data_IF_433037124886
#
_entry.id   IF_433037124886
#
_cell.length_a   1.000
_cell.length_b   1.000
_cell.length_c   1.000
_cell.angle_alpha   90.00
_cell.angle_beta   90.00
_cell.angle_gamma   90.00
#
_symmetry.space_group_name_H-M   'P 1'
#
loop_
_entity.id
_entity.type
_entity.pdbx_description
1 polymer ?
#
# COMPACT_ATOMS: atom_id res chain seq x y z
N UNK A 1 -30.45 0.80 20.09
CA UNK A 1 -28.74 1.54 20.27
C UNK A 1 -28.64 3.11 19.27
N UNK A 2 -27.88 3.85 20.15
CA UNK A 2 -26.98 5.11 19.07
C UNK A 2 -26.01 4.38 18.42
N UNK A 3 -25.72 4.74 17.43
CA UNK A 3 -24.85 4.09 16.57
C UNK A 3 -23.58 4.92 16.67
N UNK A 4 -22.60 3.96 17.87
CA UNK A 4 -21.31 4.34 18.87
C UNK A 4 -20.40 4.58 18.22
N UNK A 5 -19.97 3.61 17.24
CA UNK A 5 -19.21 3.20 16.74
C UNK A 5 -18.24 1.81 17.14
N UNK A 6 -17.23 1.54 16.47
CA UNK A 6 -16.67 -0.26 17.41
C UNK A 6 -16.09 0.60 18.81
N UNK A 7 -15.88 0.02 19.62
CA UNK A 7 -15.08 0.06 20.77
C UNK A 7 -13.60 -0.50 20.40
N UNK A 8 -12.69 0.49 21.09
CA UNK A 8 -11.32 0.72 20.70
C UNK A 8 -10.40 0.66 22.03
N UNK A 9 -9.27 0.13 22.17
CA UNK A 9 -8.15 0.41 22.94
C UNK A 9 -8.02 1.99 23.28
N UNK A 10 -8.26 2.56 24.21
CA UNK A 10 -7.74 4.11 24.45
C UNK A 10 -6.29 4.01 25.15
N UNK A 11 -5.06 2.84 25.12
CA UNK A 11 -3.75 2.85 25.66
C UNK A 11 -3.48 4.11 24.34
N UNK A 12 -2.19 5.21 24.45
CA UNK A 12 -1.74 6.23 23.94
C UNK A 12 -0.84 5.22 23.32
N UNK A 13 -0.48 5.89 22.02
CA UNK A 13 0.72 4.90 21.22
C UNK A 13 2.11 5.60 21.67
N UNK A 14 2.94 5.09 21.64
CA UNK A 14 4.49 5.69 21.83
C UNK A 14 4.90 6.95 21.29
N UNK A 15 5.63 7.59 21.03
CA UNK A 15 5.65 9.08 20.55
C UNK A 15 6.85 8.52 19.92
N UNK A 16 7.80 9.26 18.77
CA UNK A 16 8.74 8.73 17.91
C UNK A 16 10.01 9.47 18.86
N UNK A 17 10.89 9.12 19.17
CA UNK A 17 12.43 9.02 19.39
C UNK A 17 13.32 9.74 18.04
N UNK A 18 14.21 10.16 18.77
CA UNK A 18 15.51 10.47 17.94
C UNK A 18 16.05 9.72 17.94
N UNK A 19 15.62 8.44 16.82
CA UNK A 19 17.07 7.67 16.58
C UNK A 19 16.62 7.04 14.86
N UNK A 20 17.99 6.77 14.78
CA UNK A 20 18.02 6.48 13.29
C UNK A 20 16.86 5.43 12.65
N UNK A 21 16.48 5.61 11.39
CA UNK A 21 15.69 4.40 10.62
C UNK A 21 17.12 4.09 9.77
N UNK A 22 17.29 2.72 9.49
CA UNK A 22 18.06 2.19 8.61
C UNK A 22 17.42 1.31 7.67
N UNK A 23 17.81 1.47 6.27
CA UNK A 23 17.61 1.41 5.33
C UNK A 23 18.51 0.79 4.31
N UNK A 24 17.92 0.10 3.11
CA UNK A 24 19.14 -0.42 1.92
C UNK A 24 19.85 0.84 1.30
N UNK A 25 19.13 1.95 0.76
CA UNK A 25 19.42 3.02 0.34
C UNK A 25 19.33 4.01 0.58
N UNK A 26 18.99 4.21 1.91
CA UNK A 26 18.83 5.21 3.05
C UNK A 26 19.25 5.01 3.89
N UNK A 27 19.64 6.49 5.10
CA UNK A 27 18.97 6.16 6.57
C UNK A 27 18.42 7.20 7.13
N UNK A 28 17.53 7.34 7.78
CA UNK A 28 16.88 8.52 8.41
C UNK A 28 17.71 9.21 10.15
N UNK A 29 18.04 9.99 9.63
CA UNK A 29 19.02 10.21 11.19
C UNK A 29 18.27 11.86 12.07
N UNK A 30 18.05 11.68 12.70
CA UNK A 30 17.86 13.10 13.20
C UNK A 30 18.75 14.63 13.10
N UNK A 31 17.56 15.52 12.52
CA UNK A 31 18.46 16.52 11.69
C UNK A 31 19.69 17.42 12.90
N UNK A 32 21.18 17.26 12.07
CA UNK A 32 22.00 17.93 12.92
C UNK A 32 21.87 19.15 12.09
N UNK A 33 21.67 20.59 12.36
CA UNK A 33 22.20 21.38 11.50
C UNK A 33 24.11 21.54 10.64
N UNK A 34 25.01 21.10 11.84
CA UNK A 34 25.96 21.28 11.49
C UNK A 34 26.79 20.40 10.62
N UNK A 35 26.45 19.22 10.82
CA UNK A 35 26.40 17.78 9.95
C UNK A 35 25.88 18.31 8.78
N UNK A 36 24.38 18.10 8.66
CA UNK A 36 23.77 17.81 7.32
C UNK A 36 23.19 19.13 6.70
N UNK A 37 23.34 20.72 7.52
CA UNK A 37 22.92 22.15 7.21
C UNK A 37 23.76 22.46 5.66
N UNK A 38 24.86 22.51 5.57
CA UNK A 38 25.72 22.75 4.58
C UNK A 38 25.43 22.31 3.38
N UNK A 39 25.87 20.68 3.22
CA UNK A 39 24.77 19.60 2.12
C UNK A 39 23.72 20.39 1.85
N UNK A 40 22.88 20.11 2.41
CA UNK A 40 21.29 20.29 2.31
C UNK A 40 21.32 22.08 1.49
N UNK A 41 21.82 23.01 1.92
CA UNK A 41 21.95 24.39 1.51
C UNK A 41 22.64 24.21 0.47
N UNK A 42 23.33 23.78 -0.28
CA UNK A 42 24.35 23.59 -1.31
C UNK A 42 23.74 22.40 -2.28
N UNK A 43 22.86 22.34 -2.02
CA UNK A 43 21.82 21.12 -2.88
C UNK A 43 20.42 21.78 -3.28
N UNK A 44 20.04 23.17 -2.30
CA UNK A 44 19.10 23.89 -2.49
C UNK A 44 18.71 25.49 -2.33
N UNK A 45 20.08 25.78 -2.60
CA UNK A 45 20.30 27.40 -2.67
C UNK A 45 20.30 27.54 -4.50
N UNK A 46 20.13 28.78 -4.51
CA UNK A 46 19.83 29.28 -6.17
C UNK A 46 18.53 29.03 -6.90
N UNK A 47 18.95 30.45 -7.90
CA UNK A 47 17.02 30.53 -8.21
C UNK A 47 16.49 29.03 -8.95
N UNK A 48 17.39 28.04 -10.25
CA UNK A 48 17.43 26.87 -10.34
C UNK A 48 16.62 25.73 -9.09
N UNK A 49 16.52 26.20 -8.42
CA UNK A 49 16.27 24.98 -6.97
C UNK A 49 15.36 26.36 -6.29
N UNK A 50 14.65 27.03 -6.31
CA UNK A 50 13.87 27.67 -5.88
C UNK A 50 12.09 27.18 -5.61
N UNK A 51 11.97 26.11 -6.94
CA UNK A 51 10.82 25.53 -7.03
C UNK A 51 10.34 24.65 -5.79
N UNK A 52 11.86 23.95 -5.42
CA UNK A 52 11.88 23.00 -4.45
C UNK A 52 11.34 23.35 -3.20
N UNK A 53 11.33 24.53 -2.93
CA UNK A 53 10.45 25.49 -1.78
C UNK A 53 8.88 26.04 -1.99
N UNK A 54 8.44 25.88 -3.04
CA UNK A 54 7.59 26.48 -3.77
C UNK A 54 6.04 25.92 -2.54
N UNK A 55 6.00 24.81 -2.41
CA UNK A 55 4.95 23.96 -1.41
C UNK A 55 5.91 24.27 0.22
N UNK A 56 6.73 23.98 0.50
CA UNK A 56 6.45 24.32 1.68
C UNK A 56 6.66 25.59 2.68
N UNK A 57 6.20 25.39 3.81
CA UNK A 57 6.17 26.53 4.81
C UNK A 57 7.31 27.42 4.77
N UNK A 58 8.68 27.36 4.87
CA UNK A 58 9.66 28.14 5.11
C UNK A 58 10.29 28.49 3.31
N UNK A 59 11.54 28.96 3.19
CA UNK A 59 12.09 29.26 2.09
C UNK A 59 11.28 29.43 0.78
N UNK A 60 12.33 29.42 -0.15
CA UNK A 60 13.92 29.61 -0.29
C UNK A 60 14.29 30.81 0.42
N UNK A 61 15.92 30.00 0.65
CA UNK A 61 16.31 30.58 1.55
C UNK A 61 17.74 32.10 0.93
N UNK A 62 17.94 33.17 0.95
CA UNK A 62 18.78 34.27 0.63
C UNK A 62 19.84 33.65 1.21
N UNK A 63 20.42 33.33 2.06
CA UNK A 63 21.77 32.36 2.38
C UNK A 63 21.40 31.56 3.46
N UNK A 64 22.94 31.43 3.73
CA UNK A 64 23.18 29.63 4.71
C UNK A 64 22.74 30.54 6.06
N UNK A 65 23.13 31.90 6.54
CA UNK A 65 23.26 32.00 7.94
C UNK A 65 21.31 32.26 8.23
N UNK A 66 20.16 32.25 7.37
CA UNK A 66 18.83 32.72 7.35
C UNK A 66 18.59 31.03 7.18
N UNK A 67 19.05 30.28 6.50
CA UNK A 67 18.88 28.39 6.18
C UNK A 67 19.17 28.26 7.75
N UNK A 68 20.69 28.25 7.94
CA UNK A 68 20.73 27.72 9.48
C UNK A 68 20.10 28.14 10.59
N UNK A 69 19.55 29.23 10.77
CA UNK A 69 18.65 29.83 12.06
C UNK A 69 17.55 29.02 11.63
N UNK A 70 16.52 28.63 10.71
CA UNK A 70 15.40 28.01 10.45
C UNK A 70 15.59 26.51 10.76
N UNK A 71 16.56 26.03 10.08
CA UNK A 71 17.14 24.45 10.70
C UNK A 71 17.74 24.22 12.45
N UNK A 72 18.13 25.20 12.66
CA UNK A 72 18.80 25.19 14.62
C UNK A 72 17.75 25.11 15.00
N UNK A 73 16.79 26.30 15.06
CA UNK A 73 14.94 25.74 15.24
C UNK A 73 14.14 24.63 15.42
N UNK A 74 14.33 24.37 14.18
CA UNK A 74 13.36 23.19 13.98
C UNK A 74 13.96 21.80 14.13
N UNK A 75 14.88 21.52 14.29
CA UNK A 75 15.94 20.70 14.71
C UNK A 75 15.68 20.39 16.40
N UNK A 76 15.48 21.46 17.03
CA UNK A 76 15.07 20.66 18.18
C UNK A 76 13.78 20.78 18.76
N UNK A 77 12.94 20.76 18.34
CA UNK A 77 11.48 20.83 18.03
C UNK A 77 11.03 19.10 18.39
N UNK A 78 9.97 19.05 18.92
CA UNK A 78 9.87 17.38 19.24
C UNK A 78 8.05 17.22 18.58
N UNK A 79 7.20 18.11 18.14
CA UNK A 79 6.75 18.07 16.98
C UNK A 79 6.73 19.38 16.61
N UNK A 80 7.01 19.77 15.27
CA UNK A 80 7.67 18.90 14.09
C UNK A 80 8.87 17.81 14.92
N UNK A 81 9.32 16.92 14.49
CA UNK A 81 10.38 15.83 14.63
C UNK A 81 10.88 15.54 13.33
N UNK A 82 11.93 16.15 13.33
CA UNK A 82 12.83 16.37 11.87
C UNK A 82 14.04 15.36 11.36
N UNK A 83 13.89 14.91 10.50
CA UNK A 83 14.82 13.92 10.28
C UNK A 83 15.83 13.90 8.80
N UNK A 84 17.06 14.25 8.32
CA UNK A 84 17.62 13.97 7.75
C UNK A 84 17.77 13.01 6.77
N UNK A 85 17.85 13.32 5.29
CA UNK A 85 17.88 11.52 4.95
C UNK A 85 19.23 11.83 4.18
N UNK A 86 19.64 10.62 4.62
CA UNK A 86 21.42 10.49 4.09
C UNK A 86 21.49 8.95 3.21
N UNK A 87 22.48 9.56 2.08
CA UNK A 87 22.96 8.26 1.17
C UNK A 87 24.04 7.54 1.66
N UNK A 88 23.35 5.81 1.85
CA UNK A 88 24.60 4.69 2.32
C UNK A 88 24.85 4.45 2.15
N UNK A 89 25.55 4.84 0.91
CA UNK A 89 26.81 4.80 -0.20
C UNK A 89 27.82 6.05 -0.08
N UNK A 90 27.57 7.12 0.73
CA UNK A 90 28.87 8.07 0.75
C UNK A 90 28.25 8.97 1.69
N UNK A 91 27.24 8.75 2.79
CA UNK A 91 26.38 9.85 3.56
C UNK A 91 26.07 11.17 3.09
N UNK A 92 26.13 11.23 1.63
CA UNK A 92 25.43 12.80 1.68
C UNK A 92 23.69 12.22 2.01
N UNK A 93 23.81 13.94 2.35
CA UNK A 93 22.24 14.48 2.61
C UNK A 93 21.84 14.31 1.74
N UNK A 94 20.78 13.92 1.13
CA UNK A 94 19.39 13.91 0.11
C UNK A 94 18.01 14.71 0.65
N UNK A 95 18.03 15.21 1.11
CA UNK A 95 16.50 15.53 1.80
C UNK A 95 16.57 15.69 3.28
N UNK A 96 15.21 15.82 3.79
CA UNK A 96 14.70 16.28 4.86
C UNK A 96 13.23 15.55 5.12
N UNK A 97 12.64 14.69 5.58
CA UNK A 97 11.39 14.04 5.88
C UNK A 97 10.85 14.77 7.78
N UNK A 98 9.59 14.80 7.91
CA UNK A 98 9.41 15.29 9.48
C UNK A 98 8.09 14.57 9.78
N UNK A 99 7.74 13.48 10.85
CA UNK A 99 6.79 13.55 11.47
C UNK A 99 6.61 14.81 12.80
N UNK A 100 4.43 15.02 11.53
CA UNK A 100 4.02 16.23 12.41
C UNK A 100 3.02 15.73 12.92
N UNK A 101 2.02 16.95 13.80
CA UNK A 101 0.80 16.72 14.29
C UNK A 101 0.69 15.11 15.08
N UNK A 102 1.80 15.36 16.58
CA UNK A 102 1.67 13.95 16.92
C UNK A 102 0.68 13.49 17.78
N UNK A 103 -0.28 12.90 17.79
CA UNK A 103 -1.33 12.91 18.52
C UNK A 103 -1.04 11.13 19.10
N UNK A 104 0.05 11.27 20.00
CA UNK A 104 -0.60 9.94 21.16
C UNK A 104 -1.89 8.95 21.19
N UNK A 105 -2.48 10.23 21.92
CA UNK A 105 -4.20 9.81 22.10
C UNK A 105 -5.09 9.59 21.59
N UNK A 106 -5.01 9.98 20.27
CA UNK A 106 -5.61 9.51 19.11
C UNK A 106 -5.04 8.38 18.53
N UNK A 107 -3.91 8.17 18.47
CA UNK A 107 -2.57 7.43 17.75
C UNK A 107 -2.60 7.70 16.68
N UNK A 108 -2.61 9.12 15.88
CA UNK A 108 -2.83 9.77 14.68
C UNK A 108 -1.30 10.47 14.92
N UNK A 109 -0.38 9.95 13.92
CA UNK A 109 0.58 10.94 13.20
C UNK A 109 1.02 11.25 11.55
N UNK A 110 1.47 12.70 11.11
CA UNK A 110 1.69 12.63 10.02
C UNK A 110 2.98 13.25 9.47
N UNK A 111 3.26 12.88 8.31
CA UNK A 111 4.49 12.75 7.56
C UNK A 111 4.19 13.83 6.70
N UNK A 112 5.28 14.25 6.87
CA UNK A 112 5.01 15.85 6.16
C UNK A 112 6.57 16.64 6.04
N UNK A 113 6.68 18.08 5.44
CA UNK A 113 7.27 18.96 5.42
C UNK A 113 8.85 18.22 4.95
N UNK A 114 7.96 17.30 3.88
CA UNK A 114 9.00 16.81 2.89
C UNK A 114 10.26 17.83 1.97
N UNK A 115 11.83 17.34 1.83
CA UNK A 115 12.19 18.43 0.70
C UNK A 115 13.10 16.93 0.37
N UNK A 116 13.30 16.55 -0.92
CA UNK A 116 13.82 15.82 -1.59
C UNK A 116 14.75 16.65 -2.66
N UNK A 117 16.01 16.38 -2.36
CA UNK A 117 16.92 17.13 -3.47
C UNK A 117 17.15 15.85 -4.67
N UNK A 118 17.22 17.02 -6.01
CA UNK A 118 17.53 16.47 -7.39
C UNK A 118 17.94 14.61 -7.42
N UNK A 119 18.70 14.57 -6.35
CA UNK A 119 19.44 13.24 -6.51
C UNK A 119 19.02 12.13 -5.82
N UNK A 120 17.83 12.37 -5.23
CA UNK A 120 17.11 11.55 -4.49
C UNK A 120 15.71 11.42 -5.44
N UNK A 121 15.39 12.28 -6.17
CA UNK A 121 13.79 11.99 -6.46
C UNK A 121 14.01 10.88 -7.63
N UNK A 122 12.90 10.16 -7.82
CA UNK A 122 12.32 9.29 -8.83
C UNK A 122 13.69 8.46 -8.21
N UNK A 123 14.16 7.66 -7.35
CA UNK A 123 14.93 6.74 -6.73
C UNK A 123 14.35 5.62 -5.89
N UNK A 124 14.80 4.54 -5.97
CA UNK A 124 14.41 3.64 -4.61
C UNK A 124 14.63 4.40 -2.81
N UNK A 125 15.54 5.16 -2.23
CA UNK A 125 15.79 5.64 -1.82
C UNK A 125 14.79 6.84 -1.69
N UNK A 126 14.23 7.64 -2.49
CA UNK A 126 13.13 8.63 -1.96
C UNK A 126 11.42 7.49 -1.42
N UNK A 127 11.29 6.48 -2.25
CA UNK A 127 10.49 5.41 -1.52
C UNK A 127 10.58 4.69 -0.71
N UNK A 128 11.98 4.43 -0.17
CA UNK A 128 12.45 3.52 1.06
C UNK A 128 12.19 4.56 1.90
N UNK A 129 12.90 5.67 2.25
CA UNK A 129 12.07 7.08 3.08
C UNK A 129 10.70 6.73 3.57
N UNK A 130 10.04 6.65 2.81
CA UNK A 130 8.27 6.94 3.24
C UNK A 130 8.07 5.00 3.87
N UNK A 131 8.80 3.99 3.27
CA UNK A 131 8.71 2.58 3.70
C UNK A 131 9.10 2.73 5.22
N UNK A 132 10.15 3.43 5.57
CA UNK A 132 11.12 3.46 6.74
C UNK A 132 10.16 4.04 8.11
N UNK A 133 9.60 4.93 7.11
CA UNK A 133 8.37 6.31 8.51
C UNK A 133 7.32 5.81 8.49
N UNK A 134 6.62 4.93 7.27
CA UNK A 134 5.03 4.61 7.80
C UNK A 134 5.35 2.88 8.72
N UNK A 135 7.08 2.04 8.47
CA UNK A 135 6.65 1.04 9.40
C UNK A 135 6.73 1.44 10.49
N UNK A 136 7.88 2.12 11.13
CA UNK A 136 8.38 2.86 12.45
C UNK A 136 6.82 2.99 12.76
N UNK A 137 5.97 3.63 12.42
CA UNK A 137 4.84 4.33 12.93
C UNK A 137 3.83 3.29 13.25
N UNK A 138 3.56 2.48 12.56
CA UNK A 138 2.66 1.25 12.55
C UNK A 138 3.34 0.35 13.59
N UNK A 139 4.23 -0.17 12.87
CA UNK A 139 4.84 -1.96 13.58
C UNK A 139 5.39 -1.47 14.93
N UNK A 140 6.49 -0.47 15.43
CA UNK A 140 6.73 0.38 16.63
C UNK A 140 6.27 0.91 17.38
N UNK A 141 5.42 1.79 17.08
CA UNK A 141 4.96 3.06 17.60
C UNK A 141 3.24 2.88 17.89
N UNK A 142 2.97 1.75 17.24
CA UNK A 142 1.63 1.67 17.51
C UNK A 142 0.58 2.39 16.98
N UNK A 143 0.48 3.38 16.32
CA UNK A 143 -0.06 4.24 15.90
C UNK A 143 -1.34 3.19 14.62
N UNK A 144 -2.55 3.96 14.47
CA UNK A 144 -3.76 3.84 14.07
C UNK A 144 -3.74 4.60 13.13
N UNK A 145 -3.56 5.76 12.23
CA UNK A 145 -3.81 6.27 11.52
C UNK A 145 -2.21 7.21 11.45
N UNK A 146 -2.09 7.08 10.04
CA UNK A 146 -0.96 7.66 9.21
C UNK A 146 -1.20 8.81 8.52
N UNK A 147 -1.05 9.96 8.18
CA UNK A 147 -1.57 10.98 7.41
C UNK A 147 -0.64 11.66 6.60
N UNK A 148 -1.14 12.28 5.05
CA UNK A 148 -0.45 12.75 3.95
C UNK A 148 -1.18 14.04 3.86
N UNK A 149 -0.34 15.21 4.15
CA UNK A 149 -0.76 16.78 3.74
C UNK A 149 -0.33 17.51 3.01
N UNK A 150 -1.17 17.51 1.55
CA UNK A 150 0.24 18.81 0.81
C UNK A 150 -1.40 20.14 0.36
N UNK A 151 -0.22 20.68 -0.24
CA UNK A 151 -1.14 21.73 -1.02
C UNK A 151 -2.10 21.25 -2.41
N UNK A 152 -3.31 21.64 -2.28
CA UNK A 152 -4.02 20.45 -3.47
C UNK A 152 -3.82 21.22 -4.90
N UNK A 153 -2.69 22.28 -5.00
CA UNK A 153 -2.00 22.58 -6.35
C UNK A 153 -0.80 21.78 -6.73
N UNK A 154 -0.05 21.00 -5.05
CA UNK A 154 0.68 20.08 -5.89
C UNK A 154 0.28 18.88 -6.75
N UNK A 155 0.63 18.76 -7.64
CA UNK A 155 -0.01 17.33 -8.34
C UNK A 155 1.27 16.15 -8.05
N UNK A 156 2.31 16.61 -8.07
CA UNK A 156 3.61 15.82 -8.04
C UNK A 156 3.48 15.09 -6.57
N UNK A 157 2.98 15.57 -5.37
CA UNK A 157 3.00 15.55 -4.04
C UNK A 157 1.32 14.50 -3.86
N UNK A 158 0.67 15.02 -4.28
CA UNK A 158 -1.01 14.10 -4.10
C UNK A 158 -0.93 12.98 -5.20
N UNK A 159 0.28 12.38 -6.33
CA UNK A 159 0.37 11.40 -6.85
C UNK A 159 1.40 10.57 -6.09
N UNK A 160 2.12 11.03 -5.43
CA UNK A 160 2.91 10.30 -4.28
C UNK A 160 2.23 9.99 -3.37
N UNK A 161 1.35 10.53 -2.49
CA UNK A 161 0.82 9.92 -1.42
C UNK A 161 0.00 8.84 -2.09
N UNK A 162 -1.10 9.14 -3.45
CA UNK A 162 -1.46 7.98 -4.00
C UNK A 162 -0.80 6.79 -4.20
N UNK A 163 0.34 6.80 -4.92
CA UNK A 163 1.72 5.61 -5.30
C UNK A 163 1.90 5.16 -3.78
N UNK A 164 2.32 5.93 -2.67
CA UNK A 164 2.83 4.88 -1.89
C UNK A 164 0.82 4.12 -0.74
N UNK A 165 0.06 4.51 -1.39
CA UNK A 165 -0.94 3.81 -1.55
C UNK A 165 -1.95 4.18 -0.38
N UNK A 166 -1.97 5.94 0.30
CA UNK A 166 -3.11 6.25 1.54
C UNK A 166 -3.97 6.60 0.05
N UNK A 167 -5.19 6.86 1.10
CA UNK A 167 -6.64 6.66 0.40
C UNK A 167 -6.91 8.57 0.25
N UNK A 168 -7.33 9.10 -0.39
CA UNK A 168 -7.60 10.82 -0.45
C UNK A 168 -8.94 10.41 0.24
N UNK A 169 -9.12 11.52 1.05
CA UNK A 169 -10.25 12.12 1.68
C UNK A 169 -10.60 12.95 2.06
N UNK A 170 -10.54 14.56 0.87
CA UNK A 170 -11.38 15.41 0.56
C UNK A 170 -9.59 16.98 0.36
N UNK A 171 -10.50 17.93 0.45
CA UNK A 171 -9.92 18.71 0.12
C UNK A 171 -10.41 20.21 0.66
N UNK A 172 -9.60 20.29 2.02
CA UNK A 172 -10.07 21.60 3.23
C UNK A 172 -9.73 22.83 2.52
N UNK A 173 -10.50 23.92 1.57
CA UNK A 173 -11.09 24.91 1.10
C UNK A 173 -10.51 26.49 2.22
N UNK A 174 -9.82 26.95 1.45
CA UNK A 174 -9.19 28.36 2.34
C UNK A 174 -8.99 27.81 3.66
N UNK A 175 -7.50 26.47 3.85
CA UNK A 175 -7.45 25.98 5.20
C UNK A 175 -6.23 26.89 5.56
N UNK A 176 -5.46 27.35 4.64
CA UNK A 176 -4.40 28.12 5.35
C UNK A 176 -3.89 29.50 4.20
N UNK A 177 -2.98 30.36 4.88
CA UNK A 177 -2.80 31.48 4.17
C UNK A 177 -1.45 31.20 4.62
N UNK A 178 -0.37 30.85 2.87
CA UNK A 178 1.19 30.61 3.32
C UNK A 178 2.14 31.19 2.01
N UNK A 179 2.48 32.06 2.65
CA UNK A 179 3.47 32.96 1.41
C UNK A 179 2.94 34.14 1.05
N UNK A 180 1.66 34.53 1.52
CA UNK A 180 0.90 35.48 1.07
C UNK A 180 -0.11 34.81 -0.09
N UNK A 181 -0.29 33.77 -0.05
CA UNK A 181 -1.26 32.69 -0.87
C UNK A 181 -2.18 31.80 -0.07
N UNK A 182 -3.25 31.97 -0.84
CA UNK A 182 -4.19 30.73 -0.24
C UNK A 182 -4.01 29.17 -0.67
N UNK A 183 -4.05 28.10 0.57
CA UNK A 183 -3.54 27.48 0.36
C UNK A 183 -4.99 26.43 1.15
N UNK A 184 -5.52 25.75 -0.12
CA UNK A 184 -6.63 24.53 -0.18
C UNK A 184 -5.40 23.35 0.28
N UNK A 185 -5.88 22.26 1.08
CA UNK A 185 -5.36 21.27 1.21
C UNK A 185 -5.80 20.18 1.13
N UNK A 186 -5.19 19.12 0.45
CA UNK A 186 -5.62 17.76 0.07
C UNK A 186 -4.98 16.82 1.21
N UNK A 187 -6.09 16.29 2.02
CA UNK A 187 -5.99 15.37 2.73
C UNK A 187 -6.05 13.85 2.20
N UNK A 188 -4.81 13.07 2.74
CA UNK A 188 -4.76 11.37 2.17
C UNK A 188 -4.51 10.35 3.70
N UNK A 189 -5.07 9.90 3.92
CA UNK A 189 -4.68 8.53 5.22
C UNK A 189 -3.77 7.08 4.78
N UNK A 190 -3.47 6.56 5.65
CA UNK A 190 -3.29 5.13 5.64
C UNK A 190 -3.44 4.55 7.06
N UNK A 191 -4.43 3.65 7.11
CA UNK A 191 -4.93 3.06 8.32
C UNK A 191 -4.00 1.87 8.71
N UNK A 192 -3.90 2.03 9.93
CA UNK A 192 -2.92 0.37 10.60
C UNK A 192 -3.62 -1.08 10.11
N UNK A 193 -4.86 -1.02 9.59
CA UNK A 193 -5.48 -2.13 8.86
C UNK A 193 -4.88 -1.86 7.29
N UNK A 194 -4.80 -0.91 6.81
CA UNK A 194 -4.12 -1.22 5.59
C UNK A 194 -2.80 -1.37 5.30
N UNK A 195 -1.62 -1.24 6.48
CA UNK A 195 -0.68 -1.28 6.15
C UNK A 195 0.26 -2.54 6.33
N UNK A 196 -0.17 -3.62 6.47
CA UNK A 196 0.09 -4.71 6.27
C UNK A 196 0.35 -5.09 4.41
N UNK A 197 -1.16 -4.66 4.16
CA UNK A 197 -0.78 -4.52 2.21
C UNK A 197 0.34 -3.87 1.65
N UNK A 198 0.31 -2.72 2.46
CA UNK A 198 1.23 -1.25 1.67
C UNK A 198 2.56 -1.98 2.24
N UNK A 199 2.85 -2.43 3.54
CA UNK A 199 4.36 -2.78 3.83
C UNK A 199 4.68 -4.03 2.74
N UNK A 200 3.73 -5.21 2.34
CA UNK A 200 4.37 -5.88 1.43
C UNK A 200 4.37 -5.26 -0.06
N UNK A 201 3.66 -4.24 -0.54
CA UNK A 201 3.26 -3.94 -1.91
C UNK A 201 4.86 -2.62 -1.83
N UNK A 202 5.54 -2.43 -1.17
CA UNK A 202 6.68 -1.07 -0.64
C UNK A 202 7.49 -2.24 -0.73
N UNK A 203 8.30 -3.45 0.08
CA UNK A 203 8.81 -4.31 0.00
C UNK A 203 8.83 -5.22 -1.37
N UNK A 204 8.41 -5.61 -2.09
CA UNK A 204 8.03 -6.13 -3.43
C UNK A 204 8.73 -5.24 -4.38
N UNK A 205 8.51 -3.80 -3.83
CA UNK A 205 8.86 -2.82 -5.20
C UNK A 205 10.35 -2.52 -4.66
N UNK A 206 10.60 -2.55 -3.47
CA UNK A 206 12.23 -2.44 -3.17
C UNK A 206 12.93 -3.30 -3.83
N UNK A 207 12.39 -4.46 -3.71
CA UNK A 207 13.29 -6.06 -4.28
C UNK A 207 14.21 -6.00 -4.86
N UNK A 208 15.58 -6.19 -5.02
CA UNK A 208 16.33 -6.10 -6.05
C UNK A 208 15.90 -6.32 -7.49
N UNK A 209 15.19 -8.02 -7.26
CA UNK A 209 14.67 -8.77 -8.59
C UNK A 209 13.25 -7.52 -9.17
N UNK A 210 12.93 -6.40 -8.84
CA UNK A 210 11.90 -5.30 -9.47
C UNK A 210 12.61 -4.00 -10.05
N UNK A 211 14.12 -4.10 -10.79
CA UNK A 211 14.87 -3.15 -11.16
C UNK A 211 15.15 -3.89 -12.32
N UNK A 212 15.27 -3.62 -13.83
CA UNK A 212 16.14 -3.49 -14.49
C UNK A 212 17.43 -3.61 -14.48
N UNK A 213 18.16 -3.97 -15.62
CA UNK A 213 19.69 -3.61 -16.01
C UNK A 213 20.48 -2.00 -15.86
N UNK A 214 19.16 -1.69 -16.22
CA UNK A 214 19.28 0.52 -16.29
C UNK A 214 18.47 0.84 -15.01
N UNK A 215 18.33 0.00 -13.92
CA UNK A 215 17.64 0.88 -12.88
C UNK A 215 16.30 1.03 -12.70
N UNK A 216 15.55 0.71 -14.00
CA UNK A 216 14.14 1.11 -13.70
C UNK A 216 13.16 -0.01 -13.48
N UNK A 217 12.47 0.23 -12.48
CA UNK A 217 11.17 -0.66 -12.12
C UNK A 217 10.00 -1.42 -13.56
N UNK A 218 10.31 -2.67 -12.84
CA UNK A 218 10.10 -3.81 -13.61
C UNK A 218 8.50 -3.65 -13.44
N UNK A 219 7.66 -3.31 -12.13
CA UNK A 219 6.51 -3.29 -11.76
C UNK A 219 6.25 -2.26 -10.83
N UNK A 220 5.65 -1.11 -11.44
CA UNK A 220 5.03 0.09 -10.74
C UNK A 220 4.75 0.40 -9.68
N UNK A 221 5.33 0.46 -8.37
CA UNK A 221 4.64 0.82 -7.12
C UNK A 221 3.26 0.93 -6.83
N UNK A 222 2.21 1.64 -7.94
CA UNK A 222 1.29 2.35 -7.85
C UNK A 222 0.23 1.01 -8.55
N UNK A 223 1.13 -0.18 -9.37
CA UNK A 223 0.25 -1.44 -9.53
C UNK A 223 0.23 -2.05 -8.36
N UNK A 224 1.26 -2.18 -7.61
CA UNK A 224 1.51 -3.53 -5.96
C UNK A 224 0.25 -2.89 -5.56
N UNK A 225 0.24 -1.29 -5.10
CA UNK A 225 -0.77 -0.56 -4.78
C UNK A 225 -2.56 -0.79 -5.04
N UNK A 226 -2.03 -1.01 -5.96
CA UNK A 226 -3.77 -0.80 -6.87
C UNK A 226 -4.91 -1.43 -6.28
N UNK A 227 -6.12 -0.02 -5.75
CA UNK A 227 -6.99 -0.93 -4.99
C UNK A 227 -8.66 -0.93 -6.58
N UNK A 228 -8.44 -0.75 -7.40
CA UNK A 228 -9.25 -1.52 -8.16
C UNK A 228 -8.39 -2.12 -9.26
N UNK A 229 -9.28 -3.23 -10.07
CA UNK A 229 -8.67 -3.96 -11.79
C UNK A 229 -10.10 -3.13 -12.13
N UNK A 230 -10.08 -2.82 -13.27
CA UNK A 230 -10.73 -1.92 -14.39
C UNK A 230 -10.85 -3.48 -15.22
N UNK A 231 -12.15 -3.94 -15.51
CA UNK A 231 -12.26 -4.84 -16.94
C UNK A 231 -13.74 -4.56 -17.15
N UNK A 232 -13.70 -5.06 -18.71
CA UNK A 232 -14.53 -5.08 -19.55
C UNK A 232 -15.73 -6.00 -19.00
N UNK A 233 -16.71 -5.17 -18.31
CA UNK A 233 -17.79 -5.85 -18.10
C UNK A 233 -18.25 -5.48 -16.19
N UNK A 234 -16.88 -5.06 -15.57
CA UNK A 234 -17.54 -4.59 -14.24
C UNK A 234 -15.72 -4.16 -13.28
N UNK A 235 -15.88 -3.87 -12.71
CA UNK A 235 -14.61 -3.15 -11.62
C UNK A 235 -14.58 -3.87 -10.61
N UNK A 236 -13.28 -4.62 -10.28
CA UNK A 236 -12.82 -5.56 -8.46
C UNK A 236 -12.46 -4.18 -7.40
N UNK A 237 -13.18 -4.09 -6.79
CA UNK A 237 -12.31 -3.03 -5.76
C UNK A 237 -11.66 -4.48 -4.79
N UNK A 238 -10.28 -3.61 -4.13
CA UNK A 238 -9.80 -4.34 -3.28
C UNK A 238 -10.88 -4.05 -1.71
N UNK A 239 -10.48 -5.16 -0.92
CA UNK A 239 -11.54 -5.29 0.20
C UNK A 239 -10.93 -4.92 1.61
N UNK A 240 -11.79 -4.06 2.12
CA UNK A 240 -10.99 -3.46 3.28
C UNK A 240 -11.96 -4.46 4.60
N UNK A 241 -11.63 -4.07 5.68
CA UNK A 241 -12.34 -4.65 7.20
C UNK A 241 -13.65 -4.30 7.18
N UNK A 242 -14.70 -3.72 6.38
CA UNK A 242 -15.96 -3.42 6.39
C UNK A 242 -16.29 -4.12 5.72
N UNK A 243 -15.73 -5.26 4.25
CA UNK A 243 -16.50 -6.58 4.03
C UNK A 243 -16.13 -7.17 4.32
N UNK A 244 -15.90 -7.60 5.16
CA UNK A 244 -15.58 -9.14 6.20
C UNK A 244 -16.68 -9.86 6.29
N UNK A 245 -17.81 -9.46 7.04
CA UNK A 245 -18.89 -9.89 7.03
C UNK A 245 -19.48 -10.60 5.50
N UNK A 246 -19.94 -9.55 4.69
CA UNK A 246 -19.97 -9.67 3.50
C UNK A 246 -19.37 -11.00 2.61
N UNK A 247 -18.33 -10.92 2.77
CA UNK A 247 -16.75 -11.74 2.25
C UNK A 247 -17.43 -12.90 2.85
N UNK A 248 -17.53 -13.25 3.93
CA UNK A 248 -17.82 -14.26 4.99
C UNK A 248 -18.90 -14.94 4.45
N UNK A 249 -20.15 -14.34 4.32
CA UNK A 249 -21.24 -14.48 3.87
C UNK A 249 -20.90 -15.23 2.48
N UNK A 250 -21.17 -14.25 1.37
CA UNK A 250 -20.33 -15.12 -0.11
C UNK A 250 -19.28 -16.69 0.15
N UNK A 251 -18.57 -16.63 0.80
CA UNK A 251 -17.82 -17.82 1.29
C UNK A 251 -18.58 -18.56 1.16
N UNK A 252 -19.32 -18.51 2.54
CA UNK A 252 -20.15 -19.58 3.00
C UNK A 252 -21.18 -20.07 2.13
N UNK A 253 -21.79 -19.40 1.25
CA UNK A 253 -22.72 -19.69 0.36
C UNK A 253 -22.48 -20.38 -0.61
N UNK A 254 -21.28 -19.82 -1.01
CA UNK A 254 -20.83 -20.39 -2.29
C UNK A 254 -20.14 -22.04 -2.46
N UNK A 255 -19.62 -21.83 -1.00
CA UNK A 255 -18.56 -23.37 -0.69
C UNK A 255 -19.89 -24.24 -0.24
N UNK A 256 -21.16 -23.95 -0.19
CA UNK A 256 -22.31 -25.11 0.75
C UNK A 256 -22.18 -26.37 -0.12
N UNK A 257 -22.26 -26.04 -1.41
CA UNK A 257 -22.81 -27.50 -2.33
C UNK A 257 -21.01 -28.49 -2.19
N UNK A 258 -19.87 -27.58 -2.12
CA UNK A 258 -18.78 -28.09 -2.22
C UNK A 258 -18.46 -29.26 -1.43
N UNK A 259 -19.08 -28.69 0.03
CA UNK A 259 -18.72 -29.52 1.27
C UNK A 259 -19.38 -30.49 1.23
N UNK A 260 -20.32 -31.14 0.54
CA UNK A 260 -21.42 -31.87 0.49
C UNK A 260 -20.41 -32.96 -0.45
N UNK A 261 -19.90 -32.72 -1.39
CA UNK A 261 -19.18 -32.89 -2.58
C UNK A 261 -17.89 -33.79 -2.05
N UNK A 262 -17.49 -32.40 -1.65
CA UNK A 262 -15.85 -33.02 -0.67
C UNK A 262 -15.73 -33.55 0.35
N UNK A 263 -16.66 -33.94 1.27
CA UNK A 263 -17.00 -34.50 2.72
C UNK A 263 -16.17 -34.18 3.53
N UNK A 264 -15.52 -32.83 3.64
CA UNK A 264 -14.77 -32.22 4.15
C UNK A 264 -15.45 -30.74 4.05
N UNK A 265 -14.47 -29.75 5.54
CA UNK A 265 -14.52 -28.54 5.31
C UNK A 265 -13.94 -27.72 3.98
N UNK A 266 -14.15 -26.89 3.03
CA UNK A 266 -13.50 -26.49 2.33
C UNK A 266 -12.48 -25.66 3.03
N UNK A 267 -11.26 -25.44 2.19
CA UNK A 267 -10.08 -24.52 2.95
C UNK A 267 -10.46 -23.27 3.17
N UNK A 268 -10.91 -22.34 2.18
CA UNK A 268 -11.55 -20.88 2.41
C UNK A 268 -12.27 -20.81 3.41
N UNK A 269 -13.31 -21.80 4.15
CA UNK A 269 -14.51 -21.47 4.97
C UNK A 269 -13.63 -21.52 6.50
N UNK A 270 -12.62 -22.33 6.59
CA UNK A 270 -11.91 -22.23 7.88
C UNK A 270 -10.79 -21.29 8.08
N UNK A 271 -10.53 -20.08 7.18
CA UNK A 271 -9.96 -18.95 6.96
C UNK A 271 -10.13 -17.96 7.94
N UNK A 272 -9.38 -17.28 8.97
CA UNK A 272 -9.52 -16.02 9.38
C UNK A 272 -9.08 -14.47 8.14
N UNK A 273 -10.46 -14.52 7.75
CA UNK A 273 -10.22 -13.33 6.57
C UNK A 273 -9.53 -12.26 7.09
N UNK A 274 -9.36 -11.69 8.21
CA UNK A 274 -8.92 -11.08 8.66
C UNK A 274 -7.24 -10.44 8.52
N UNK A 275 -7.05 -12.17 8.94
CA UNK A 275 -5.64 -12.43 8.69
C UNK A 275 -5.13 -12.93 7.24
N UNK A 276 -6.18 -13.32 6.28
CA UNK A 276 -5.58 -13.09 5.05
C UNK A 276 -5.34 -12.21 4.40
N UNK A 277 -6.90 -11.08 4.60
CA UNK A 277 -6.41 -9.69 4.04
C UNK A 277 -4.76 -9.46 3.97
N UNK A 278 -3.84 -9.75 5.30
CA UNK A 278 -2.75 -9.03 5.62
C UNK A 278 -1.70 -9.43 4.56
N UNK A 279 -1.81 -10.93 4.00
CA UNK A 279 -0.91 -11.25 3.62
C UNK A 279 -0.87 -11.81 1.76
N UNK A 280 -2.64 -11.39 1.63
CA UNK A 280 -3.18 -12.05 0.13
C UNK A 280 -4.05 -11.09 -0.28
N UNK A 281 -3.90 -10.87 -1.71
CA UNK A 281 -5.13 -9.86 -2.79
C UNK A 281 -6.39 -10.16 -2.40
N UNK A 282 -7.08 -9.51 -1.16
CA UNK A 282 -8.49 -9.66 -1.54
C UNK A 282 -9.63 -8.53 -2.46
N UNK A 283 -10.02 -9.14 -3.38
CA UNK A 283 -10.56 -7.94 -4.45
C UNK A 283 -12.10 -8.97 -4.54
N UNK A 284 -13.32 -7.78 -4.02
CA UNK A 284 -14.72 -8.10 -3.97
C UNK A 284 -15.33 -7.35 -5.39
N UNK A 285 -16.15 -8.09 -5.90
CA UNK A 285 -17.53 -7.18 -7.13
C UNK A 285 -18.18 -6.97 -6.26
N UNK A 286 -18.68 -5.55 -6.18
CA UNK A 286 -20.02 -5.00 -5.82
C UNK A 286 -21.26 -5.59 -6.58
N UNK A 287 -22.46 -6.32 -5.85
CA UNK A 287 -24.01 -6.48 -6.82
C UNK A 287 -24.83 -5.57 -6.32
N UNK A 288 -26.12 -5.64 -6.68
CA UNK A 288 -26.92 -5.04 -6.39
C UNK A 288 -27.35 -4.97 -4.74
N UNK A 289 -27.38 -6.49 -4.18
CA UNK A 289 -27.53 -6.50 -2.69
C UNK A 289 -26.43 -6.87 -1.86
N UNK A 290 -25.46 -6.02 -2.43
CA UNK A 290 -23.95 -6.80 -1.56
C UNK A 290 -23.27 -7.57 -2.83
N UNK A 291 -22.12 -8.18 -1.85
CA UNK A 291 -20.86 -8.61 -2.70
C UNK A 291 -21.62 -9.40 -4.01
N UNK A 292 -21.00 -10.08 -4.99
CA UNK A 292 -21.60 -10.51 -6.40
C UNK A 292 -20.30 -11.95 -6.53
N UNK A 293 -19.46 -11.21 -5.96
CA UNK A 293 -17.87 -12.20 -6.10
C UNK A 293 -17.17 -12.06 -4.92
N UNK A 294 -16.04 -12.70 -4.39
CA UNK A 294 -14.91 -12.46 -4.16
C UNK A 294 -13.42 -12.80 -4.96
N UNK A 295 -12.17 -12.62 -5.29
CA UNK A 295 -11.25 -13.40 -5.45
C UNK A 295 -10.21 -13.38 -4.27
N UNK A 296 -9.52 -14.25 -4.32
CA UNK A 296 -8.29 -14.31 -3.30
C UNK A 296 -7.54 -14.57 -4.33
N UNK A 297 -6.42 -13.79 -4.19
CA UNK A 297 -4.92 -14.19 -5.03
C UNK A 297 -3.79 -14.06 -3.59
N UNK A 298 -2.94 -15.15 -4.20
CA UNK A 298 -1.36 -15.10 -3.71
C UNK A 298 -0.26 -14.94 -4.58
N UNK A 299 0.61 -13.49 -4.75
CA UNK A 299 1.61 -13.26 -5.23
C UNK A 299 2.70 -14.07 -4.79
N UNK A 300 3.34 -14.84 -5.64
CA UNK A 300 4.31 -15.93 -5.54
C UNK A 300 5.51 -15.00 -6.15
N UNK A 301 6.92 -15.61 -6.28
CA UNK A 301 8.15 -14.95 -6.99
C UNK A 301 7.67 -15.33 -8.73
N UNK A 302 7.48 -16.19 -8.93
CA UNK A 302 6.97 -16.99 -10.15
C UNK A 302 5.97 -16.58 -10.59
N UNK A 303 4.76 -16.65 -9.50
CA UNK A 303 3.22 -16.61 -10.30
C UNK A 303 2.95 -16.15 -9.52
N UNK A 304 1.36 -15.94 -9.90
CA UNK A 304 0.39 -15.35 -8.87
C UNK A 304 -1.00 -17.10 -9.14
N UNK A 305 -1.23 -17.12 -7.26
CA UNK A 305 -1.88 -18.50 -7.45
C UNK A 305 -3.70 -17.59 -7.20
N UNK A 306 -4.75 -18.26 -7.53
CA UNK A 306 -6.05 -18.18 -6.89
C UNK A 306 -6.12 -18.90 -5.87
N UNK A 307 -6.19 -18.20 -4.36
CA UNK A 307 -6.42 -19.69 -3.58
C UNK A 307 -8.15 -19.68 -3.45
N UNK A 308 -8.58 -18.52 -3.47
CA UNK A 308 -10.30 -18.66 -3.74
C UNK A 308 -11.07 -17.80 -4.90
N UNK A 309 -12.11 -18.64 -5.45
CA UNK A 309 -12.80 -17.62 -6.71
C UNK A 309 -14.51 -18.02 -6.39
N UNK A 310 -15.12 -17.22 -5.69
CA UNK A 310 -16.43 -17.40 -5.24
C UNK A 310 -17.44 -16.55 -5.77
N UNK A 311 -18.56 -17.15 -6.24
CA UNK A 311 -19.35 -16.39 -6.73
C UNK A 311 -20.84 -16.22 -5.88
N UNK A 312 -21.61 -15.16 -5.57
CA UNK A 312 -22.92 -15.35 -4.58
C UNK A 312 -23.67 -16.25 -5.49
N UNK A 313 -24.31 -16.99 -4.85
CA UNK A 313 -25.51 -18.00 -5.37
C UNK A 313 -26.46 -17.26 -6.54
N UNK A 314 -26.77 -16.04 -5.71
CA UNK A 314 -27.85 -15.10 -6.45
C UNK A 314 -26.99 -14.20 -7.72
N UNK A 315 -25.62 -14.04 -7.86
CA UNK A 315 -25.20 -13.88 -9.17
C UNK A 315 -24.94 -14.98 -10.26
N UNK A 316 -25.12 -16.27 -10.06
CA UNK A 316 -24.58 -17.68 -10.55
C UNK A 316 -25.51 -17.20 -11.66
N UNK A 317 -24.61 -17.69 -12.68
CA UNK A 317 -24.69 -17.96 -14.21
C UNK A 317 -24.90 -16.54 -15.36
N UNK A 318 -24.60 -15.29 -14.49
CA UNK A 318 -24.09 -13.93 -14.67
C UNK A 318 -22.91 -13.36 -15.24
N UNK A 319 -22.22 -14.20 -15.40
CA UNK A 319 -20.94 -14.01 -15.87
C UNK A 319 -19.67 -13.72 -15.04
N UNK A 320 -20.32 -13.14 -13.85
CA UNK A 320 -19.24 -13.13 -12.63
C UNK A 320 -18.08 -14.49 -12.23
N UNK A 321 -18.47 -15.32 -12.34
CA UNK A 321 -17.02 -16.41 -12.54
C UNK A 321 -16.01 -15.76 -13.62
N UNK A 322 -16.62 -15.80 -14.76
CA UNK A 322 -15.82 -15.50 -16.04
C UNK A 322 -15.17 -13.85 -15.79
N UNK A 323 -15.33 -13.36 -15.25
CA UNK A 323 -14.94 -11.43 -14.34
C UNK A 323 -14.05 -11.49 -13.68
N UNK A 324 -13.87 -12.32 -12.89
CA UNK A 324 -13.50 -12.93 -11.50
C UNK A 324 -11.93 -13.42 -11.81
N UNK A 325 -11.99 -14.18 -13.03
CA UNK A 325 -10.60 -15.37 -13.65
C UNK A 325 -9.81 -14.54 -14.62
N UNK A 326 -10.57 -13.52 -15.13
CA UNK A 326 -9.94 -12.74 -16.18
C UNK A 326 -9.70 -11.32 -15.08
N UNK A 327 -9.91 -11.26 -14.20
CA UNK A 327 -9.32 -10.72 -13.63
C UNK A 327 -7.80 -10.58 -12.56
N UNK A 328 -7.59 -12.01 -12.28
CA UNK A 328 -7.05 -12.84 -11.70
C UNK A 328 -5.58 -12.41 -13.05
N UNK A 329 -6.27 -12.91 -14.21
CA UNK A 329 -5.20 -12.59 -15.54
C UNK A 329 -4.72 -11.28 -15.56
N UNK A 330 -5.41 -10.74 -16.14
CA UNK A 330 -5.28 -9.24 -15.82
C UNK A 330 -4.18 -8.81 -14.65
N UNK A 331 -4.41 -9.40 -13.76
CA UNK A 331 -3.28 -8.87 -12.51
C UNK A 331 -2.66 -9.63 -12.29
N UNK A 332 -1.90 -11.04 -12.85
CA UNK A 332 -0.96 -11.50 -13.17
C UNK A 332 0.08 -11.21 -14.20
N UNK A 333 -0.51 -10.23 -15.26
CA UNK A 333 0.29 -9.61 -16.40
C UNK A 333 0.84 -7.90 -15.69
N UNK A 334 -0.11 -7.97 -15.08
CA UNK A 334 0.22 -6.43 -14.34
C UNK A 334 1.97 -6.45 -13.40
N UNK A 335 1.46 -7.56 -12.62
CA UNK A 335 2.55 -7.90 -11.61
C UNK A 335 3.67 -8.23 -12.48
N UNK A 336 3.70 -8.65 -13.59
CA UNK A 336 4.90 -9.28 -14.62
C UNK A 336 5.08 -10.57 -14.05
N UNK A 337 3.78 -11.57 -13.80
CA UNK A 337 3.85 -13.16 -13.78
C UNK A 337 3.17 -13.59 -14.79
N UNK A 338 3.96 -14.72 -15.51
CA UNK A 338 3.39 -15.22 -16.83
C UNK A 338 2.71 -16.67 -16.36
N UNK A 339 2.65 -17.04 -15.06
CA UNK A 339 1.67 -17.76 -15.11
C UNK A 339 0.44 -17.90 -13.97
N UNK A 340 -0.80 -17.65 -14.32
CA UNK A 340 -1.77 -17.88 -13.25
C UNK A 340 -2.18 -18.94 -12.85
N UNK A 341 -1.81 -19.78 -11.84
CA UNK A 341 -2.11 -20.92 -11.27
C UNK A 341 -3.50 -20.90 -10.47
N UNK A 342 -4.05 -22.28 -10.01
CA UNK A 342 -5.16 -22.39 -9.05
C UNK A 342 -5.06 -23.86 -8.54
N UNK A 343 -5.83 -24.05 -7.30
CA UNK A 343 -6.43 -25.42 -7.21
C UNK A 343 -8.04 -25.87 -7.41
N UNK A 344 -8.26 -26.75 -7.06
CA UNK A 344 -9.23 -27.42 -6.61
C UNK A 344 -10.04 -29.08 -6.14
N UNK A 345 -10.57 -29.69 -5.53
CA UNK A 345 -11.07 -30.28 -4.99
C UNK A 345 -11.65 -31.37 -6.21
N UNK A 346 -10.42 -32.20 -5.87
CA UNK A 346 -10.55 -33.34 -7.15
C UNK A 346 -11.85 -34.35 -7.42
N UNK A 347 -13.02 -34.48 -6.51
CA UNK A 347 -14.49 -35.14 -6.76
C UNK A 347 -15.28 -33.58 -7.28
N UNK A 348 -14.99 -32.71 -7.18
CA UNK A 348 -15.55 -31.29 -7.76
C UNK A 348 -14.87 -30.97 -9.81
N UNK A 349 -15.25 -32.17 -10.44
CA UNK A 349 -15.21 -32.52 -11.79
C UNK A 349 -15.78 -31.66 -12.72
N UNK A 350 -16.69 -30.67 -12.07
CA UNK A 350 -17.54 -29.96 -13.19
C UNK A 350 -16.61 -28.51 -12.96
N UNK A 351 -16.08 -28.15 -12.45
CA UNK A 351 -14.90 -26.91 -11.78
C UNK A 351 -13.47 -27.42 -12.69
N UNK A 352 -13.25 -28.76 -12.20
CA UNK A 352 -11.70 -28.82 -13.67
C UNK A 352 -12.16 -28.47 -14.93
N UNK A 353 -13.50 -29.12 -15.64
CA UNK A 353 -13.90 -29.09 -16.08
C UNK A 353 -13.93 -27.62 -17.17
N UNK A 354 -14.39 -26.95 -16.21
CA UNK A 354 -14.69 -25.35 -16.42
C UNK A 354 -13.46 -24.41 -16.88
N UNK A 355 -12.63 -24.85 -15.64
CA UNK A 355 -11.02 -24.32 -15.80
C UNK A 355 -10.51 -25.31 -17.28
N UNK A 356 -10.74 -26.15 -17.45
CA UNK A 356 -10.15 -26.37 -19.00
C UNK A 356 -10.47 -25.82 -20.18
N UNK A 357 -11.46 -25.57 -19.92
CA UNK A 357 -12.36 -24.60 -21.03
C UNK A 357 -11.98 -23.19 -20.76
N UNK A 358 -10.87 -22.78 -19.96
CA UNK A 358 -10.75 -21.31 -19.85
C UNK A 358 -9.33 -21.55 -19.81
N UNK A 359 -8.29 -22.73 -20.29
CA UNK A 359 -7.44 -22.64 -21.12
C UNK A 359 -6.34 -22.97 -19.82
N UNK A 360 -6.66 -24.05 -18.82
CA UNK A 360 -6.07 -24.20 -17.51
C UNK A 360 -5.82 -25.52 -17.88
N UNK A 361 -4.65 -26.25 -17.82
CA UNK A 361 -3.76 -27.61 -17.73
C UNK A 361 -3.81 -28.11 -16.32
N UNK A 362 -4.01 -29.20 -16.10
CA UNK A 362 -3.75 -29.86 -14.67
C UNK A 362 -2.17 -30.15 -14.65
N UNK A 363 -1.65 -29.90 -13.78
CA UNK A 363 0.23 -30.23 -13.60
C UNK A 363 0.33 -31.27 -12.56
N UNK A 364 -0.41 -31.40 -11.45
CA UNK A 364 -0.59 -32.49 -10.34
C UNK A 364 -1.56 -32.25 -9.85
N UNK A 365 -1.68 -33.79 -8.80
CA UNK A 365 -2.63 -34.15 -8.10
C UNK A 365 -2.07 -34.18 -6.89
N UNK A 366 -2.15 -33.53 -5.61
CA UNK A 366 -1.56 -33.35 -4.29
C UNK A 366 -2.73 -34.19 -3.19
N UNK A 367 -1.85 -35.16 -2.97
CA UNK A 367 -2.95 -36.14 -1.91
C UNK A 367 -2.75 -35.48 -0.08
N UNK A 368 -3.43 -34.49 0.25
CA UNK A 368 -3.74 -33.96 1.75
C UNK A 368 -4.14 -35.32 2.90
N UNK A 369 -3.96 -35.33 4.21
CA UNK A 369 -4.53 -36.15 4.73
C UNK A 369 -5.95 -36.76 4.82
N UNK A 370 -6.80 -35.28 4.50
CA UNK A 370 -8.51 -35.39 4.56
C UNK A 370 -8.78 -35.01 3.16
N UNK A 371 -7.85 -34.53 1.92
CA UNK A 371 -8.33 -34.29 0.77
C UNK A 371 -7.89 -34.55 -0.58
N UNK A 372 -7.86 -34.67 -1.68
CA UNK A 372 -6.76 -34.78 -2.63
C UNK A 372 -7.40 -33.33 -3.65
N UNK A 373 -6.21 -33.08 -4.03
CA UNK A 373 -6.41 -30.99 -4.69
C UNK A 373 -6.13 -31.30 -5.91
N UNK A 374 -6.54 -30.93 -7.20
CA UNK A 374 -5.96 -30.61 -8.77
C UNK A 374 -5.46 -29.73 -8.92
N UNK A 375 -4.20 -29.76 -9.22
CA UNK A 375 -3.40 -28.17 -9.39
C UNK A 375 -3.76 -28.14 -10.54
N UNK A 376 -4.05 -26.96 -10.99
CA UNK A 376 -4.18 -26.16 -12.70
C UNK A 376 -3.27 -24.90 -12.77
N UNK A 377 -2.83 -24.49 -13.85
CA UNK A 377 -2.49 -23.91 -14.68
C UNK A 377 -2.47 -23.43 -16.09
N UNK A 378 -2.04 -21.96 -16.29
CA UNK A 378 -2.53 -21.67 -17.50
C UNK A 378 -1.29 -20.22 -17.73
N UNK A 379 -0.78 -20.16 -18.75
CA UNK A 379 0.23 -19.49 -19.33
C UNK A 379 -0.68 -17.93 -18.85
N UNK A 380 -0.44 -16.88 -18.84
CA UNK A 380 -0.46 -15.88 -18.85
C UNK A 380 0.39 -14.60 -19.46
N UNK A 381 0.15 -14.26 -20.56
CA UNK A 381 1.56 -13.69 -21.63
C UNK A 381 0.73 -12.27 -21.71
#
# INVERSE_FOLDING_TARGET
MLPLGEPVDAAPACRPAREALDGRFITLVPFDVERHGPGLFAATQGAEHDWLWAYLGAGPFADYAAFEEHYRAAATREDPLLFAILDVRDGAVLGHVTYLRIDAANRVIEVGNILYVPALMRTPGGTEAMYLMARHVFEELGYRRYEWKCNALNAPSRRAAERYGFVFEGVFRHHMIVKGRNRDTAWFSMLAEEWPQRAVAMEAWLAAGNFDAEGRQIVPLAVLNANALELPGGTLRRASLDDLDSIRTVQQAAYASNRILLGVEPVPLLWDYAQIMRGREVWVLDGEKGLAGVLVLHTRPDDLVIDSLSVAPMAQGQGVGNLLLAAGEVRARALGRRTLRLYTGEPLAANIHWYRRKGYSIERVEQMPDRRLVHMAKAVG
#
